data_IF_273230516266
#
_entry.id   IF_273230516266
#
_cell.length_a   1.000
_cell.length_b   1.000
_cell.length_c   1.000
_cell.angle_alpha   90.00
_cell.angle_beta   90.00
_cell.angle_gamma   90.00
#
_symmetry.space_group_name_H-M   'P 1'
#
loop_
_entity.id
_entity.type
_entity.pdbx_description
1 polymer ?
#
# COMPACT_ATOMS: atom_id res chain seq x y z
N UNK A 1 -13.66 -0.65 18.55
CA UNK A 1 -12.42 0.30 18.88
C UNK A 1 -11.26 -0.51 19.51
N UNK A 2 -11.49 -0.91 20.85
CA UNK A 2 -10.58 -1.84 21.19
C UNK A 2 -9.70 -2.77 20.58
N UNK A 3 -10.54 -3.49 19.89
CA UNK A 3 -9.65 -5.00 19.45
C UNK A 3 -9.15 -4.30 18.27
N UNK A 4 -9.33 -2.84 17.60
CA UNK A 4 -8.21 -1.65 16.70
C UNK A 4 -7.14 -1.61 16.72
N UNK A 5 -7.23 -1.17 18.35
CA UNK A 5 -6.36 -0.16 18.99
C UNK A 5 -5.02 -1.37 19.35
N UNK A 6 -5.74 -2.98 19.93
CA UNK A 6 -4.76 -4.03 20.19
C UNK A 6 -4.11 -4.66 18.82
N UNK A 7 -4.58 -4.65 17.54
CA UNK A 7 -4.17 -4.95 16.57
C UNK A 7 -3.24 -4.56 16.19
N UNK A 8 -3.25 -3.07 16.10
CA UNK A 8 -2.63 -1.99 15.16
C UNK A 8 -1.20 -1.79 16.35
N UNK A 9 -1.52 -1.98 17.43
CA UNK A 9 -0.18 -1.81 18.42
C UNK A 9 0.77 -3.12 18.63
N UNK A 10 0.18 -4.48 18.20
CA UNK A 10 0.83 -5.57 18.07
C UNK A 10 1.64 -5.39 16.94
N UNK A 11 0.94 -5.31 15.71
CA UNK A 11 1.53 -4.99 14.36
C UNK A 11 3.18 -3.75 14.62
N UNK A 12 2.78 -2.43 15.61
CA UNK A 12 4.25 -1.44 15.56
C UNK A 12 4.95 -2.14 16.72
N UNK A 13 4.39 -3.01 17.58
CA UNK A 13 5.33 -3.00 18.79
C UNK A 13 6.21 -4.51 18.29
N UNK A 14 5.61 -5.33 17.50
CA UNK A 14 6.27 -6.39 17.90
C UNK A 14 5.41 -7.37 16.57
N UNK A 15 6.00 -7.02 15.49
CA UNK A 15 5.56 -7.84 14.12
C UNK A 15 6.13 -9.12 13.64
N UNK A 16 5.07 -10.26 13.89
CA UNK A 16 5.77 -11.49 13.31
C UNK A 16 6.44 -11.28 12.16
N UNK A 17 7.63 -11.67 11.84
CA UNK A 17 8.71 -11.24 10.65
C UNK A 17 8.69 -12.65 9.90
N UNK A 18 8.72 -12.70 7.98
CA UNK A 18 8.64 -10.94 7.35
C UNK A 18 7.21 -10.31 7.47
N UNK A 19 7.52 -9.01 8.10
CA UNK A 19 6.46 -7.72 7.99
C UNK A 19 6.12 -7.21 6.74
N UNK A 20 5.40 -7.22 6.15
CA UNK A 20 5.18 -6.31 4.84
C UNK A 20 4.06 -5.48 4.63
N UNK A 21 4.32 -4.51 4.28
CA UNK A 21 3.36 -3.37 4.31
C UNK A 21 2.77 -3.41 2.37
N UNK A 22 2.19 -3.31 2.47
CA UNK A 22 1.47 -2.86 0.82
C UNK A 22 0.52 -1.46 0.57
N UNK A 23 1.06 -0.48 0.33
CA UNK A 23 1.12 0.93 -0.34
C UNK A 23 0.76 1.16 -1.24
N UNK A 24 -0.52 1.82 -1.40
CA UNK A 24 -0.88 2.13 -3.12
C UNK A 24 -1.98 3.42 -2.61
N UNK A 25 -3.24 3.54 -3.53
CA UNK A 25 -4.02 4.55 -3.15
C UNK A 25 -3.85 5.97 -4.08
N UNK A 26 -4.67 6.36 -3.43
CA UNK A 26 -4.09 8.08 -3.77
C UNK A 26 -4.13 9.15 -2.39
N UNK A 27 -4.30 8.20 -1.73
CA UNK A 27 -4.22 9.14 -0.26
C UNK A 27 -2.74 9.46 0.18
N UNK A 28 -1.97 10.03 -0.13
CA UNK A 28 -0.24 10.10 -0.56
C UNK A 28 0.24 10.62 1.19
N UNK A 29 -0.23 11.64 1.52
CA UNK A 29 -0.01 12.24 2.87
C UNK A 29 0.05 11.31 3.88
N UNK A 30 -1.36 10.44 3.87
CA UNK A 30 -1.15 9.33 4.80
C UNK A 30 -0.30 7.87 3.93
N UNK A 31 -0.10 7.68 3.36
CA UNK A 31 1.13 6.98 2.51
C UNK A 31 2.32 7.23 3.36
N UNK A 32 2.75 8.52 2.86
CA UNK A 32 4.53 8.58 3.02
C UNK A 32 4.06 8.96 4.54
N UNK A 33 3.33 9.27 5.40
CA UNK A 33 3.74 9.55 7.21
C UNK A 33 3.85 7.87 7.64
N UNK A 34 3.09 7.01 7.14
CA UNK A 34 2.87 5.57 7.45
C UNK A 34 4.30 4.84 7.10
N UNK A 35 4.64 5.48 5.94
CA UNK A 35 6.14 4.88 5.13
C UNK A 35 7.04 5.31 6.18
N UNK A 36 7.45 6.70 6.74
CA UNK A 36 8.67 7.13 7.50
C UNK A 36 8.34 6.63 8.76
N UNK A 37 7.08 6.53 9.07
CA UNK A 37 6.69 5.68 10.86
C UNK A 37 7.34 4.75 10.70
N UNK A 38 6.55 3.58 9.49
CA UNK A 38 7.08 1.76 9.58
C UNK A 38 8.43 1.59 9.21
N UNK A 39 9.11 2.65 8.85
CA UNK A 39 10.58 2.66 8.45
C UNK A 39 11.57 2.93 9.37
N UNK A 40 11.26 4.00 10.05
CA UNK A 40 12.31 4.88 11.32
C UNK A 40 11.85 3.83 12.14
N UNK A 41 11.07 3.36 12.36
CA UNK A 41 10.92 2.63 13.74
C UNK A 41 11.57 0.44 13.55
N UNK A 42 11.60 0.20 12.33
CA UNK A 42 12.28 -0.88 11.78
C UNK A 42 10.63 -2.11 12.34
N UNK A 43 9.81 -1.51 11.91
CA UNK A 43 8.84 -2.10 11.86
C UNK A 43 8.11 -2.88 10.52
N UNK A 44 8.80 -2.01 9.28
CA UNK A 44 8.62 -2.97 7.94
C UNK A 44 9.42 -3.82 7.24
N UNK A 45 9.18 -4.88 7.14
CA UNK A 45 10.85 -5.48 6.53
C UNK A 45 10.63 -5.38 4.67
N UNK A 46 9.74 -4.76 4.28
CA UNK A 46 9.83 -4.57 3.38
C UNK A 46 7.86 -3.45 2.93
N UNK A 47 8.33 -2.60 2.08
CA UNK A 47 7.07 -1.95 1.88
C UNK A 47 6.71 -2.21 -0.01
N UNK A 48 5.62 -2.72 -0.59
CA UNK A 48 5.16 -3.32 -1.95
C UNK A 48 4.72 -1.76 -2.01
N UNK A 49 5.07 -1.11 -3.22
CA UNK A 49 4.21 0.49 -3.39
C UNK A 49 3.91 0.25 -4.78
N UNK A 50 2.37 0.56 -4.76
CA UNK A 50 1.49 0.63 -5.93
C UNK A 50 0.89 1.78 -6.29
N UNK A 51 -0.17 1.62 -7.50
CA UNK A 51 -0.92 2.81 -7.68
C UNK A 51 -0.01 3.84 -7.53
N UNK A 52 -0.82 5.15 -7.20
CA UNK A 52 0.06 6.51 -7.67
C UNK A 52 0.85 6.54 -6.82
N UNK A 53 1.53 6.00 -4.99
CA UNK A 53 2.48 5.84 -4.45
C UNK A 53 3.47 5.42 -5.40
N UNK A 54 3.31 4.11 -6.24
CA UNK A 54 4.22 3.57 -6.77
C UNK A 54 5.04 4.42 -8.11
N UNK A 55 4.20 5.60 -8.73
CA UNK A 55 4.40 6.46 -9.60
C UNK A 55 5.02 7.14 -9.30
N UNK A 56 4.72 7.69 -7.72
CA UNK A 56 5.55 9.02 -7.28
C UNK A 56 7.24 8.41 -6.81
N UNK A 57 7.17 7.40 -6.58
CA UNK A 57 8.50 6.85 -6.43
C UNK A 57 9.29 6.58 -7.58
N UNK A 58 8.33 6.24 -8.41
CA UNK A 58 9.36 5.91 -10.20
C UNK A 58 9.89 7.30 -10.63
N UNK A 59 8.80 7.97 -10.57
CA UNK A 59 9.38 9.65 -11.14
C UNK A 59 10.57 10.06 -10.21
N UNK A 60 10.47 10.12 -8.53
CA UNK A 60 11.60 10.33 -8.33
C UNK A 60 12.87 9.51 -8.93
N UNK A 61 12.83 8.63 -8.75
CA UNK A 61 13.99 7.81 -9.63
C UNK A 61 14.58 7.99 -10.99
N UNK A 62 13.77 8.78 -12.00
CA UNK A 62 13.75 8.71 -13.14
C UNK A 62 13.38 7.78 -13.82
N UNK A 63 12.65 7.07 -13.56
CA UNK A 63 12.20 5.98 -13.96
C UNK A 63 10.75 7.05 -15.46
N UNK A 64 10.72 6.19 -16.42
CA UNK A 64 9.94 6.94 -17.40
C UNK A 64 8.30 5.95 -17.01
N UNK A 65 7.37 6.84 -16.55
CA UNK A 65 6.28 6.47 -16.02
C UNK A 65 4.83 6.95 -17.32
N UNK A 66 5.46 7.57 -18.38
CA UNK A 66 4.17 8.28 -19.28
C UNK A 66 4.09 9.57 -18.79
N UNK A 67 3.68 10.77 -19.48
CA UNK A 67 3.63 12.01 -19.37
C UNK A 67 2.68 12.10 -18.82
N UNK A 68 1.22 11.36 -19.53
CA UNK A 68 0.17 11.36 -18.12
C UNK A 68 0.27 11.60 -16.70
N UNK A 69 1.42 9.91 -16.54
CA UNK A 69 1.06 9.66 -15.57
C UNK A 69 2.03 10.81 -14.53
N UNK A 70 2.77 11.57 -15.11
CA UNK A 70 3.57 12.92 -14.41
C UNK A 70 2.45 13.65 -14.15
N UNK A 71 2.03 14.04 -15.17
CA UNK A 71 0.89 15.06 -15.37
C UNK A 71 -0.34 15.09 -14.10
N UNK A 72 -0.72 13.65 -14.45
CA UNK A 72 -1.61 13.17 -12.85
C UNK A 72 -1.17 14.05 -11.53
N UNK A 73 0.55 13.48 -11.35
CA UNK A 73 1.19 13.86 -9.71
C UNK A 73 1.19 15.40 -9.97
N UNK A 74 1.25 16.19 -10.89
CA UNK A 74 1.38 17.28 -10.83
C UNK A 74 0.04 18.19 -10.46
N UNK A 75 -1.06 17.63 -11.22
CA UNK A 75 -2.12 18.60 -11.19
C UNK A 75 -2.76 18.00 -10.05
N UNK A 76 -2.63 16.87 -9.10
CA UNK A 76 -3.21 16.38 -8.03
C UNK A 76 -2.43 17.36 -6.76
N UNK A 77 -1.23 18.19 -7.40
CA UNK A 77 -0.54 19.14 -6.11
C UNK A 77 0.48 17.71 -5.54
N UNK A 78 1.11 17.19 -5.88
CA UNK A 78 1.88 16.13 -5.00
C UNK A 78 3.17 15.59 -5.84
N UNK A 79 3.94 17.18 -5.94
CA UNK A 79 4.96 17.50 -6.89
C UNK A 79 6.06 17.17 -5.59
N UNK A 80 5.71 17.86 -4.76
CA UNK A 80 6.45 18.08 -3.05
C UNK A 80 6.94 16.32 -2.74
N UNK A 81 5.74 15.65 -3.07
CA UNK A 81 6.31 13.61 -2.50
C UNK A 81 7.19 13.71 -3.43
N UNK A 82 7.62 13.82 -4.76
CA UNK A 82 8.59 13.68 -5.31
C UNK A 82 10.12 13.95 -4.63
N UNK A 83 10.20 14.78 -4.34
CA UNK A 83 11.27 15.21 -3.36
C UNK A 83 11.45 14.29 -2.11
N UNK A 84 10.31 14.04 -1.55
CA UNK A 84 10.03 13.50 -0.22
C UNK A 84 10.36 11.39 -0.69
N UNK A 85 9.91 11.24 -1.79
CA UNK A 85 10.11 9.83 -1.83
C UNK A 85 11.81 9.83 -2.58
N UNK A 86 12.46 10.91 -2.70
CA UNK A 86 13.99 10.77 -3.35
C UNK A 86 14.57 9.95 -1.85
N UNK A 87 14.25 11.41 -0.67
CA UNK A 87 14.77 11.09 0.47
C UNK A 87 14.76 9.67 1.10
N UNK A 88 13.24 9.58 1.10
CA UNK A 88 13.17 7.78 1.96
C UNK A 88 13.54 6.64 0.89
N UNK A 89 13.94 6.85 -0.18
CA UNK A 89 14.29 5.61 -1.29
C UNK A 89 15.52 6.13 -0.78
N UNK A 90 16.52 7.20 -0.73
CA UNK A 90 18.09 6.68 -0.65
C UNK A 90 18.03 6.46 1.18
N UNK A 91 17.24 6.33 1.88
CA UNK A 91 17.34 5.68 3.17
C UNK A 91 17.58 4.34 3.59
N UNK A 92 16.32 4.11 2.98
CA UNK A 92 15.47 2.65 3.08
C UNK A 92 15.10 2.14 1.80
N UNK A 93 15.68 2.20 0.52
CA UNK A 93 15.91 1.95 -0.86
C UNK A 93 15.64 0.16 -0.95
N UNK A 94 16.25 0.03 0.21
CA UNK A 94 16.49 -1.66 0.23
C UNK A 94 15.09 -2.49 0.49
N UNK A 95 14.65 -1.70 1.57
CA UNK A 95 13.16 -2.22 2.62
C UNK A 95 11.76 -1.80 1.03
N UNK A 96 12.37 -0.86 0.54
CA UNK A 96 10.87 -0.52 -0.25
C UNK A 96 10.99 -1.07 -2.06
N UNK A 97 9.50 -1.32 -2.37
CA UNK A 97 9.68 -2.31 -3.35
C UNK A 97 8.93 -1.79 -4.73
N UNK A 98 9.61 -1.53 -5.23
CA UNK A 98 8.66 -0.26 -6.56
C UNK A 98 8.47 -1.57 -7.80
N UNK A 99 7.61 -1.14 -8.63
CA UNK A 99 6.82 -2.02 -9.81
C UNK A 99 8.20 -1.80 -10.66
N UNK A 100 8.17 -3.10 -11.58
CA UNK A 100 8.84 -3.37 -12.40
C UNK A 100 8.68 -3.02 -13.75
N UNK A 101 6.50 -2.98 -13.65
CA UNK A 101 5.85 -3.13 -15.06
C UNK A 101 4.48 -2.09 -14.54
N UNK A 102 4.35 -1.72 -15.78
CA UNK A 102 3.02 -0.50 -15.95
C UNK A 102 1.78 -1.21 -16.80
N UNK A 103 1.05 -0.82 -16.44
CA UNK A 103 -0.45 -1.16 -17.06
C UNK A 103 -1.12 0.36 -17.69
N UNK A 104 -1.83 0.27 -18.77
CA UNK A 104 -2.57 1.69 -18.92
C UNK A 104 -3.53 0.47 -20.01
N UNK A 105 -4.62 2.12 -20.60
CA UNK A 105 -5.72 1.56 -21.22
C UNK A 105 -5.39 2.18 -22.47
N UNK A 106 -5.92 1.59 -23.84
CA UNK A 106 -5.24 1.82 -24.94
C UNK A 106 -6.96 1.17 -25.59
N UNK A 107 -7.68 1.84 -26.48
CA UNK A 107 -9.05 1.57 -26.80
C UNK A 107 -9.80 0.63 -26.43
N UNK A 108 -10.16 1.06 -24.96
CA UNK A 108 -10.83 -0.15 -24.18
C UNK A 108 -9.70 -1.38 -23.65
N UNK A 109 -8.98 -1.46 -23.90
CA UNK A 109 -7.81 -2.93 -24.08
C UNK A 109 -6.53 -2.14 -23.16
N UNK A 110 -6.41 -3.47 -21.80
CA UNK A 110 -4.85 -3.12 -20.87
C UNK A 110 -3.61 -3.41 -21.99
N UNK A 111 -3.02 -2.85 -21.85
CA UNK A 111 -1.75 -2.93 -22.58
C UNK A 111 -0.41 -2.80 -21.33
N UNK A 112 0.29 -3.68 -21.09
CA UNK A 112 1.57 -3.21 -20.17
C UNK A 112 3.04 -3.81 -20.64
N UNK A 113 3.70 -2.95 -19.98
CA UNK A 113 5.25 -2.83 -20.49
C UNK A 113 6.30 -2.72 -19.23
N UNK A 114 7.08 -3.43 -19.28
CA UNK A 114 8.45 -3.25 -18.41
C UNK A 114 9.24 -1.74 -18.47
N UNK A 115 9.58 -1.15 -17.65
CA UNK A 115 10.02 -0.24 -17.31
C UNK A 115 11.34 -0.04 -18.25
N UNK A 116 11.30 0.90 -18.79
CA UNK A 116 12.05 1.10 -19.90
C UNK A 116 11.27 0.76 -21.08
N UNK A 117 10.37 0.56 -21.17
CA UNK A 117 9.90 0.05 -22.70
C UNK A 117 8.40 0.67 -22.53
N UNK A 118 7.97 1.80 -21.24
CA UNK A 118 7.08 2.32 -21.16
C UNK A 118 6.62 3.56 -22.15
N UNK A 119 5.37 3.76 -22.98
CA UNK A 119 5.38 4.55 -23.93
C UNK A 119 5.02 5.78 -23.39
N UNK A 120 5.82 7.17 -24.10
CA UNK A 120 6.09 8.11 -23.28
C UNK A 120 5.02 9.13 -22.95
N UNK A 121 3.64 8.54 -23.65
CA UNK A 121 2.25 9.65 -23.47
C UNK A 121 1.04 9.34 -22.38
N UNK A 122 1.77 7.72 -22.17
CA UNK A 122 0.44 7.21 -21.25
C UNK A 122 0.39 7.18 -19.92
N UNK A 123 -0.87 7.31 -19.39
CA UNK A 123 -1.14 7.28 -17.91
C UNK A 123 -1.59 5.71 -17.47
N UNK A 124 -0.07 5.80 -16.54
CA UNK A 124 -0.37 4.07 -16.00
C UNK A 124 -1.48 4.25 -14.90
N UNK A 125 -2.59 3.20 -15.09
CA UNK A 125 -3.60 2.99 -14.32
C UNK A 125 -3.77 1.61 -13.35
N UNK A 126 -2.60 0.87 -13.60
CA UNK A 126 -2.40 -0.48 -12.74
C UNK A 126 -0.90 -0.93 -12.43
N UNK A 127 -0.32 -1.51 -11.62
CA UNK A 127 0.56 -2.27 -11.90
C UNK A 127 0.97 -3.36 -12.68
N UNK A 128 1.80 -3.66 -13.57
CA UNK A 128 1.71 -4.91 -14.04
C UNK A 128 1.56 -6.05 -13.85
N UNK A 129 1.36 -7.24 -14.27
CA UNK A 129 1.80 -8.81 -14.75
C UNK A 129 2.91 -9.14 -13.34
N UNK A 130 3.75 -9.23 -14.01
CA UNK A 130 5.15 -9.40 -13.55
C UNK A 130 5.43 -8.67 -12.30
N UNK A 131 4.57 -7.30 -12.17
CA UNK A 131 4.72 -6.74 -10.81
C UNK A 131 3.64 -7.66 -9.75
N UNK A 132 3.04 -7.46 -10.37
CA UNK A 132 1.54 -8.66 -9.59
C UNK A 132 2.02 -10.21 -9.41
N UNK A 133 2.55 -10.55 -9.84
CA UNK A 133 3.47 -12.09 -9.51
C UNK A 133 4.10 -11.77 -8.46
N UNK A 134 5.43 -10.79 -8.38
CA UNK A 134 6.42 -10.28 -7.30
C UNK A 134 5.74 -10.36 -6.34
N UNK A 135 4.63 -9.35 -6.36
CA UNK A 135 3.83 -9.43 -4.84
C UNK A 135 3.03 -9.99 -3.89
N UNK A 136 2.67 -10.79 -5.33
CA UNK A 136 2.39 -11.67 -4.51
C UNK A 136 3.12 -13.06 -3.92
N UNK A 137 4.21 -13.14 -4.56
CA UNK A 137 5.26 -14.11 -3.82
C UNK A 137 5.76 -13.76 -2.19
N UNK A 138 5.72 -12.07 -2.39
CA UNK A 138 6.43 -11.39 -1.03
C UNK A 138 5.13 -11.08 -0.01
N UNK A 139 3.98 -11.47 -0.60
CA UNK A 139 2.91 -11.61 0.84
C UNK A 139 2.65 -13.27 1.53
N UNK A 140 2.89 -14.12 0.32
CA UNK A 140 2.68 -15.36 0.77
C UNK A 140 3.70 -16.01 1.49
N UNK A 141 5.01 -15.05 1.60
CA UNK A 141 5.98 -15.87 2.41
C UNK A 141 6.10 -14.81 3.33
N UNK A 142 5.07 -13.76 3.82
CA UNK A 142 5.32 -12.82 5.07
C UNK A 142 4.06 -13.40 5.73
N UNK A 143 4.90 -13.49 7.29
CA UNK A 143 3.70 -13.68 8.55
C UNK A 143 3.12 -12.28 9.12
N UNK A 144 3.41 -11.23 9.07
CA UNK A 144 2.42 -9.91 8.82
C UNK A 144 2.23 -9.65 7.30
N UNK A 145 1.37 -8.86 7.50
CA UNK A 145 0.64 -7.53 6.11
C UNK A 145 0.18 -6.98 6.79
N UNK A 146 0.09 -5.53 6.33
CA UNK A 146 -0.55 -4.51 6.48
C UNK A 146 -0.71 -3.69 5.36
N UNK A 147 -2.18 -3.37 4.32
CA UNK A 147 -2.48 -2.68 3.57
C UNK A 147 -3.15 -1.83 3.43
N UNK A 148 -3.15 -0.89 3.04
CA UNK A 148 -3.43 0.34 2.55
C UNK A 148 -3.49 1.08 1.28
N UNK A 149 -4.43 0.81 0.53
CA UNK A 149 -5.03 1.26 -0.81
C UNK A 149 -4.80 0.42 -2.01
N UNK A 150 -4.86 0.16 -3.15
CA UNK A 150 -5.25 -0.35 -3.89
C UNK A 150 -3.99 -0.35 -4.97
N UNK A 151 -3.71 -1.08 -5.89
CA UNK A 151 -2.60 -0.63 -6.63
C UNK A 151 -2.51 -0.01 -8.85
N UNK A 152 -3.88 -0.04 -8.40
CA UNK A 152 -4.47 0.74 -9.88
C UNK A 152 -5.86 0.95 -9.54
N UNK A 153 -6.48 1.54 -10.48
CA UNK A 153 -7.84 1.90 -10.35
C UNK A 153 -8.99 0.45 -10.71
N UNK A 154 -9.02 -0.13 -9.83
CA UNK A 154 -9.55 -1.30 -9.63
C UNK A 154 -10.97 -1.77 -9.91
N UNK A 155 -11.51 -0.06 -9.92
CA UNK A 155 -13.27 0.17 -10.55
C UNK A 155 -13.60 -0.19 -11.73
N UNK A 156 -11.92 -0.01 -12.67
CA UNK A 156 -12.13 0.13 -14.16
C UNK A 156 -11.97 -1.77 -14.25
N UNK A 157 -12.68 -3.12 -14.95
CA UNK A 157 -12.05 -4.19 -15.45
C UNK A 157 -10.75 -4.30 -15.91
N UNK A 158 -10.40 -3.48 -17.01
CA UNK A 158 -8.93 -3.29 -17.49
C UNK A 158 -7.58 -2.82 -16.67
N UNK A 159 -8.12 -2.34 -15.70
CA UNK A 159 -7.07 -1.72 -14.54
C UNK A 159 -7.31 -2.32 -13.37
N UNK A 160 -8.11 -3.58 -13.15
CA UNK A 160 -8.35 -4.11 -11.63
C UNK A 160 -7.31 -5.27 -11.68
N UNK A 161 -5.91 -6.01 -12.92
CA UNK A 161 -5.48 -7.23 -12.42
C UNK A 161 -4.74 -6.67 -10.92
N UNK A 162 -3.64 -6.00 -11.16
CA UNK A 162 -3.16 -6.21 -9.79
C UNK A 162 -3.59 -5.80 -8.45
N UNK A 163 -4.49 -5.34 -8.29
CA UNK A 163 -5.39 -5.30 -7.07
C UNK A 163 -6.17 -6.38 -6.92
N UNK A 164 -6.52 -7.00 -7.77
CA UNK A 164 -7.20 -8.44 -7.89
C UNK A 164 -5.88 -9.64 -7.40
N UNK A 165 -5.45 -9.44 -8.23
CA UNK A 165 -3.74 -10.41 -7.60
C UNK A 165 -3.21 -10.07 -6.10
N UNK A 166 -3.38 -9.17 -5.62
CA UNK A 166 -2.77 -8.78 -4.48
C UNK A 166 -3.76 -9.11 -3.26
N UNK A 167 -4.73 -8.83 -3.21
CA UNK A 167 -6.17 -8.88 -2.66
C UNK A 167 -6.11 -10.73 -2.19
N UNK A 168 -6.11 -11.40 -3.39
CA UNK A 168 -6.22 -12.81 -3.47
C UNK A 168 -4.88 -13.54 -2.62
N UNK A 169 -3.60 -12.56 -2.82
CA UNK A 169 -2.41 -12.93 -1.99
C UNK A 169 -2.78 -12.97 -0.55
N UNK A 170 -3.72 -11.86 -0.34
CA UNK A 170 -3.64 -12.00 1.07
C UNK A 170 -4.93 -12.59 1.41
N UNK A 171 -5.99 -12.97 0.62
CA UNK A 171 -6.70 -14.10 0.64
C UNK A 171 -5.94 -15.62 1.09
N UNK A 172 -4.90 -16.03 0.53
CA UNK A 172 -4.50 -17.12 0.63
C UNK A 172 -2.98 -17.39 1.50
N UNK A 173 -1.98 -15.81 1.60
CA UNK A 173 -1.48 -16.15 2.76
C UNK A 173 -1.59 -17.02 4.17
N UNK A 174 -0.66 -17.59 4.63
CA UNK A 174 -0.94 -18.22 5.92
C UNK A 174 -0.55 -16.90 6.99
N UNK A 175 -0.39 -15.44 6.50
CA UNK A 175 0.50 -15.15 8.09
C UNK A 175 -1.00 -14.06 7.79
N UNK A 176 -0.78 -12.91 9.10
CA UNK A 176 -2.09 -12.69 9.58
C UNK A 176 -1.98 -11.36 8.74
N UNK A 177 -3.13 -11.05 8.44
CA UNK A 177 -3.69 -9.65 7.52
C UNK A 177 -4.27 -8.37 7.87
N UNK A 178 -3.66 -7.43 7.82
CA UNK A 178 -5.03 -6.23 8.59
C UNK A 178 -4.86 -5.44 7.34
N UNK A 179 -6.09 -5.11 7.15
CA UNK A 179 -6.07 -3.95 6.13
C UNK A 179 -7.02 -2.58 6.54
N UNK A 180 -6.97 -1.19 5.89
CA UNK A 180 -6.81 -0.19 6.57
C UNK A 180 -7.15 0.85 5.20
N UNK A 181 -8.12 1.80 5.00
CA UNK A 181 -8.33 2.55 4.50
C UNK A 181 -9.64 2.39 3.62
N UNK A 182 -10.39 2.75 2.81
CA UNK A 182 -11.95 3.28 2.66
C UNK A 182 -11.86 2.61 0.77
N UNK A 183 -10.95 2.36 -0.01
CA UNK A 183 -10.59 1.75 -1.25
C UNK A 183 -9.96 0.54 -1.01
N UNK A 184 -9.29 0.03 -0.08
CA UNK A 184 -8.88 -1.18 0.58
C UNK A 184 -10.52 -2.24 1.09
N UNK A 185 -11.65 -1.87 1.81
CA UNK A 185 -12.97 -2.22 2.32
C UNK A 185 -13.50 -2.41 1.32
N UNK A 186 -13.39 -1.47 0.10
CA UNK A 186 -14.26 -1.64 -1.12
C UNK A 186 -13.90 -2.79 -2.02
N UNK A 187 -12.41 -2.98 -2.28
CA UNK A 187 -11.80 -4.09 -3.27
C UNK A 187 -12.13 -5.34 -2.21
N UNK A 188 -11.77 -5.38 -0.76
CA UNK A 188 -12.51 -6.67 -0.11
C UNK A 188 -14.17 -6.95 -0.33
N UNK A 189 -14.76 -5.95 -0.55
CA UNK A 189 -15.70 -6.26 -0.68
C UNK A 189 -16.41 -6.89 -2.38
N UNK A 190 -15.50 -5.77 -3.24
CA UNK A 190 -15.67 -6.34 -4.78
C UNK A 190 -15.45 -7.62 -4.84
N UNK A 191 -14.28 -8.60 -4.35
CA UNK A 191 -13.46 -9.63 -4.23
C UNK A 191 -14.13 -10.58 -3.54
N UNK A 192 -15.23 -10.14 -2.59
CA UNK A 192 -15.75 -11.12 -2.07
C UNK A 192 -14.69 -12.29 -0.69
N UNK A 193 -13.72 -11.62 -0.35
CA UNK A 193 -12.75 -12.18 0.64
C UNK A 193 -12.56 -11.74 1.83
N UNK A 194 -13.77 -10.56 2.44
CA UNK A 194 -13.64 -10.50 4.04
C UNK A 194 -13.35 -11.53 4.92
N UNK A 195 -14.50 -12.47 4.59
CA UNK A 195 -14.12 -13.57 5.66
C UNK A 195 -13.00 -14.31 5.33
N UNK A 196 -11.93 -14.35 4.79
CA UNK A 196 -10.39 -14.57 4.61
C UNK A 196 -9.51 -13.28 4.92
N UNK A 197 -9.67 -12.22 5.39
CA UNK A 197 -8.58 -11.34 5.68
C UNK A 197 -8.46 -11.42 7.21
N UNK A 198 -7.39 -11.18 7.70
CA UNK A 198 -7.22 -11.01 9.40
C UNK A 198 -7.79 -9.93 10.18
N UNK A 199 -7.75 -9.01 9.65
CA UNK A 199 -8.47 -7.65 10.26
C UNK A 199 -8.90 -6.68 9.48
N UNK A 200 -10.15 -6.17 9.28
CA UNK A 200 -10.08 -5.11 8.90
C UNK A 200 -10.14 -3.82 9.34
N UNK A 201 -9.96 -2.98 9.59
CA UNK A 201 -9.99 -1.47 10.04
C UNK A 201 -11.09 -1.01 9.63
N UNK A 202 -12.09 -0.29 10.55
CA UNK A 202 -12.89 0.60 9.88
C UNK A 202 -12.62 1.98 10.39
N UNK A 203 -11.93 2.36 11.01
CA UNK A 203 -11.16 3.46 11.37
C UNK A 203 -11.01 4.57 10.13
N UNK A 204 -10.65 4.13 9.22
CA UNK A 204 -9.70 5.15 7.80
C UNK A 204 -8.65 5.85 8.90
N UNK A 205 -9.09 6.87 8.41
CA UNK A 205 -7.34 8.22 8.50
C UNK A 205 -7.17 7.72 10.17
N UNK A 206 -8.34 7.92 11.50
CA UNK A 206 -7.76 7.94 12.59
C UNK A 206 -6.97 6.59 12.93
N UNK A 207 -6.73 5.49 12.44
CA UNK A 207 -5.67 4.17 12.17
C UNK A 207 -4.70 4.74 11.52
N UNK A 208 -4.54 5.18 11.00
CA UNK A 208 -3.17 5.67 10.06
C UNK A 208 -2.51 6.77 10.98
N UNK A 209 -3.51 7.79 11.84
CA UNK A 209 -2.64 8.82 12.64
C UNK A 209 -2.72 7.83 13.54
N UNK A 210 -2.86 7.21 14.30
CA UNK A 210 -2.48 6.03 15.24
C UNK A 210 -1.54 5.50 15.02
N UNK A 211 -0.80 4.84 14.27
CA UNK A 211 0.03 4.40 13.32
C UNK A 211 1.51 5.36 12.90
N UNK A 212 0.97 6.31 12.88
CA UNK A 212 2.71 7.71 12.68
C UNK A 212 2.43 8.38 13.82
N UNK A 213 1.80 7.65 15.43
CA UNK A 213 2.13 8.64 16.77
C UNK A 213 1.21 9.35 16.66
N UNK A 214 0.40 9.79 16.26
CA UNK A 214 -0.87 10.96 16.97
C UNK A 214 -1.47 9.98 17.33
N UNK A 215 -2.02 10.42 18.60
CA UNK A 215 -2.59 9.60 19.28
C UNK A 215 -4.45 10.23 19.69
N UNK A 216 -5.10 9.79 19.55
CA UNK A 216 -6.38 9.99 19.27
C UNK A 216 -6.55 10.13 20.66
N UNK A 217 -7.81 11.24 21.77
CA UNK A 217 -8.44 10.67 22.79
C UNK A 217 -8.73 9.70 23.59
N UNK A 218 -9.52 9.03 22.55
CA UNK A 218 -10.42 7.77 22.84
C UNK A 218 -9.93 6.61 22.83
N UNK A 219 -7.97 6.85 21.86
CA UNK A 219 -6.92 5.34 22.10
C UNK A 219 -6.43 5.65 23.38
N UNK A 220 -6.23 7.43 24.01
CA UNK A 220 -5.24 6.93 25.13
C UNK A 220 -6.12 6.79 26.21
N UNK A 221 -7.37 6.90 26.41
CA UNK A 221 -8.28 6.38 27.36
C UNK A 221 -8.13 4.52 26.91
N UNK A 222 -7.84 3.81 26.29
CA UNK A 222 -7.86 2.65 25.87
C UNK A 222 -6.52 1.94 26.58
N UNK A 223 -5.50 2.89 26.08
CA UNK A 223 -4.14 2.69 26.70
C UNK A 223 -3.97 2.34 28.18
N UNK A 224 -5.15 2.72 28.73
CA UNK A 224 -5.20 3.17 30.78
C UNK A 224 -5.57 1.57 31.36
N UNK A 225 -6.50 0.54 30.56
CA UNK A 225 -7.08 0.01 30.00
C UNK A 225 -6.00 -1.25 29.28
N UNK A 226 -4.74 -1.45 29.97
CA UNK A 226 -3.78 -2.14 29.16
C UNK A 226 -3.47 -3.47 29.42
N UNK A 227 -4.78 -3.99 30.20
CA UNK A 227 -4.91 -5.33 30.22
C UNK A 227 -5.57 -6.37 29.39
N UNK A 228 -5.72 -5.47 28.89
CA UNK A 228 -7.14 -5.87 26.93
C UNK A 228 -6.54 -6.91 26.09
N UNK A 229 -5.01 -6.34 25.90
CA UNK A 229 -4.65 -6.93 24.98
C UNK A 229 -3.27 -7.99 25.12
N UNK A 230 -3.40 -8.51 26.56
CA UNK A 230 -2.62 -9.71 26.97
C UNK A 230 -3.22 -10.82 26.95
N UNK A 231 -3.46 -11.29 25.47
CA UNK A 231 -3.95 -12.67 25.12
C UNK A 231 -3.81 -13.45 23.57
#
# INVERSE_FOLDING_TARGET
FEKEYCTVSQVMEAPVRPCVFVLGGAKISDAFLMMNTVLSRGVADKILTGGLVGNIFLTALGKEIGSGSVNFILKSNYGEYIDKAKELYARYGEKIVLPVDLAWVENDRRKEAVLGQVPGDITSLDIGSRTAEAYRNEILAAKTVFVNGPMGVFEQEPSELGTKAVWQALADTDGFTVLGGGDSITATEKYQLASRMGYICTGGGALIRFLTGEELPVVKALRHGAGLCKD
#
